data_IF_858293685604
#
_entry.id   IF_858293685604
#
_cell.length_a   1.000
_cell.length_b   1.000
_cell.length_c   1.000
_cell.angle_alpha   90.00
_cell.angle_beta   90.00
_cell.angle_gamma   90.00
#
_symmetry.space_group_name_H-M   'P 1'
#
loop_
_entity.id
_entity.type
_entity.pdbx_description
1 polymer ?
#
# COMPACT_ATOMS: atom_id res chain seq x y z
N UNK A 1 11.42 -5.61 -17.15
CA UNK A 1 10.42 -4.79 -16.07
C UNK A 1 9.11 -5.64 -16.17
N UNK A 2 8.07 -6.35 -15.41
CA UNK A 2 6.49 -6.89 -16.06
C UNK A 2 6.05 -5.89 -16.91
N UNK A 3 4.87 -6.45 -18.21
CA UNK A 3 4.05 -5.56 -18.56
C UNK A 3 2.87 -4.87 -17.87
N UNK A 4 2.76 -5.38 -16.39
CA UNK A 4 1.64 -5.16 -15.73
C UNK A 4 2.30 -3.92 -14.79
N UNK A 5 1.41 -2.58 -14.87
CA UNK A 5 2.24 -1.59 -14.09
C UNK A 5 1.87 -1.87 -12.58
N UNK A 6 1.10 -3.06 -12.01
CA UNK A 6 0.41 -3.44 -10.54
C UNK A 6 1.83 -3.58 -10.00
N UNK A 7 2.20 -4.91 -11.04
CA UNK A 7 3.20 -5.56 -10.26
C UNK A 7 4.80 -5.11 -10.27
N UNK A 8 4.74 -3.60 -10.63
CA UNK A 8 6.34 -2.37 -10.67
C UNK A 8 5.77 -2.11 -9.21
N UNK A 9 4.30 -1.29 -8.61
CA UNK A 9 3.55 -0.65 -7.80
C UNK A 9 4.37 -1.60 -6.26
N UNK A 10 3.71 -3.00 -6.98
CA UNK A 10 3.66 -4.07 -5.63
C UNK A 10 4.85 -4.26 -5.57
N UNK A 11 5.88 -4.34 -6.20
CA UNK A 11 7.44 -4.65 -5.64
C UNK A 11 8.08 -3.63 -4.90
N UNK A 12 7.86 -2.02 -5.50
CA UNK A 12 8.48 -0.96 -4.55
C UNK A 12 7.21 -1.08 -3.76
N UNK A 13 6.26 -0.92 -3.30
CA UNK A 13 5.36 -0.82 -2.17
C UNK A 13 5.72 -2.14 -1.04
N UNK A 14 6.47 -3.27 -1.07
CA UNK A 14 7.34 -4.15 -0.22
C UNK A 14 8.30 -3.61 0.77
N UNK A 15 9.07 -2.25 -0.40
CA UNK A 15 9.96 -1.30 0.22
C UNK A 15 9.76 0.00 0.88
N UNK A 16 8.87 0.67 0.16
CA UNK A 16 8.02 1.57 0.62
C UNK A 16 7.10 1.56 1.47
N UNK A 17 7.12 1.57 2.89
CA UNK A 17 6.83 1.02 4.04
C UNK A 17 5.66 2.77 4.68
N UNK A 18 4.83 2.24 5.35
CA UNK A 18 4.77 3.27 6.96
C UNK A 18 5.72 3.09 7.40
N UNK A 19 6.53 4.43 8.53
CA UNK A 19 7.29 4.46 8.79
C UNK A 19 9.58 4.43 8.52
N UNK A 20 8.85 4.66 6.95
CA UNK A 20 10.63 4.30 6.36
C UNK A 20 11.22 5.72 6.59
N UNK A 21 12.06 5.46 6.85
CA UNK A 21 13.40 6.67 7.50
C UNK A 21 13.64 7.26 6.03
N UNK A 22 14.19 6.52 5.24
CA UNK A 22 15.05 6.96 4.27
C UNK A 22 14.21 6.51 2.78
N UNK A 23 14.17 7.14 1.51
CA UNK A 23 14.23 7.18 0.59
C UNK A 23 14.20 6.02 -0.29
N UNK A 24 13.53 5.43 -1.11
CA UNK A 24 13.78 4.15 -1.67
C UNK A 24 14.22 4.92 -3.01
N UNK A 25 15.86 3.92 -3.74
CA UNK A 25 15.96 4.15 -4.61
C UNK A 25 15.94 2.62 -5.62
N UNK A 26 15.11 3.42 -7.20
CA UNK A 26 14.89 2.32 -7.72
C UNK A 26 15.87 2.09 -9.10
N UNK A 27 16.77 1.05 -9.16
CA UNK A 27 17.43 0.73 -10.34
C UNK A 27 16.71 0.20 -11.13
N UNK A 28 16.85 0.68 -12.48
CA UNK A 28 16.26 -0.05 -13.82
C UNK A 28 17.34 -0.23 -15.02
N UNK A 29 17.82 -1.18 -14.59
CA UNK A 29 18.61 -1.21 -15.89
C UNK A 29 17.75 -2.18 -16.44
N UNK A 30 18.63 -1.33 -18.48
CA UNK A 30 17.72 -1.88 -19.77
C UNK A 30 18.77 -1.53 -20.97
N UNK A 31 18.72 -1.89 -21.82
CA UNK A 31 19.38 -2.03 -22.92
C UNK A 31 18.95 -0.66 -23.58
N UNK A 32 19.54 0.23 -24.64
CA UNK A 32 19.32 0.86 -25.55
C UNK A 32 18.10 0.65 -26.51
N UNK A 33 17.27 1.34 -27.23
CA UNK A 33 16.74 0.33 -28.30
C UNK A 33 15.73 -1.04 -28.36
N UNK A 34 16.11 -1.10 -26.50
CA UNK A 34 15.09 -2.37 -26.74
C UNK A 34 14.13 -2.24 -26.01
N UNK A 35 13.01 -3.27 -26.31
CA UNK A 35 11.18 -3.07 -25.49
C UNK A 35 11.72 -2.88 -24.08
N UNK A 36 12.80 -3.05 -23.16
CA UNK A 36 13.10 -2.54 -21.70
C UNK A 36 12.78 -1.25 -21.75
N UNK A 37 13.76 -0.81 -22.27
CA UNK A 37 13.72 0.84 -22.70
C UNK A 37 12.57 1.54 -22.66
N UNK A 38 11.62 0.94 -23.93
CA UNK A 38 10.43 1.08 -24.25
C UNK A 38 9.38 1.37 -22.68
N UNK A 39 9.52 0.02 -22.16
CA UNK A 39 8.75 -0.03 -21.04
C UNK A 39 9.24 0.75 -19.75
N UNK A 40 10.65 1.44 -19.85
CA UNK A 40 11.19 1.93 -18.93
C UNK A 40 10.42 3.22 -19.03
N UNK A 41 10.53 3.58 -19.83
CA UNK A 41 9.87 5.44 -20.71
C UNK A 41 8.86 5.32 -20.22
N UNK A 42 7.68 4.35 -20.82
CA UNK A 42 6.03 4.15 -20.46
C UNK A 42 6.05 4.41 -18.99
N UNK A 43 6.61 3.92 -18.36
CA UNK A 43 6.19 3.50 -16.43
C UNK A 43 6.84 5.14 -15.89
N UNK A 44 8.50 5.65 -16.29
CA UNK A 44 8.63 7.01 -15.91
C UNK A 44 8.26 7.92 -16.45
N UNK A 45 8.35 8.36 -17.60
CA UNK A 45 7.78 9.56 -18.44
C UNK A 45 6.22 9.24 -18.74
N UNK A 46 5.38 8.38 -18.85
CA UNK A 46 3.92 8.05 -19.15
C UNK A 46 3.14 8.25 -17.84
N UNK A 47 3.58 7.33 -16.75
CA UNK A 47 2.77 6.78 -15.73
C UNK A 47 3.60 7.39 -14.38
N UNK A 48 4.37 7.99 -14.71
CA UNK A 48 5.53 8.35 -13.09
C UNK A 48 5.75 7.27 -12.06
N UNK A 49 5.57 6.06 -11.86
CA UNK A 49 5.26 5.00 -11.78
C UNK A 49 6.95 5.08 -10.19
N UNK A 50 7.48 5.40 -10.71
CA UNK A 50 9.16 5.71 -10.30
C UNK A 50 9.44 6.79 -9.21
N UNK A 51 8.34 7.60 -9.41
CA UNK A 51 8.44 8.95 -8.49
C UNK A 51 7.64 8.97 -7.22
N UNK A 52 6.58 8.50 -7.89
CA UNK A 52 5.32 8.36 -6.63
C UNK A 52 4.13 7.34 -7.14
N UNK A 53 3.61 6.32 -5.99
CA UNK A 53 2.80 6.20 -6.34
C UNK A 53 1.23 5.94 -7.19
N UNK A 54 0.67 5.49 -8.40
CA UNK A 54 0.16 5.78 -8.89
C UNK A 54 -1.19 5.39 -9.51
N UNK A 55 -2.24 5.43 -8.50
CA UNK A 55 -3.58 4.78 -8.17
C UNK A 55 -4.06 4.96 -9.92
N UNK A 56 -3.91 5.98 -10.50
CA UNK A 56 -4.80 5.97 -11.96
C UNK A 56 -3.88 4.82 -12.92
N UNK A 57 -2.71 4.66 -12.82
CA UNK A 57 -2.06 3.51 -13.42
C UNK A 57 -2.47 2.45 -13.87
N UNK A 58 -3.48 2.16 -13.04
CA UNK A 58 -4.46 0.88 -13.10
C UNK A 58 -5.49 0.87 -14.13
N UNK A 59 -6.24 2.40 -14.04
CA UNK A 59 -7.63 2.62 -14.79
C UNK A 59 -7.14 2.48 -16.56
N UNK A 60 -5.52 3.20 -16.55
CA UNK A 60 -5.12 3.88 -17.46
C UNK A 60 -4.34 2.18 -18.69
N UNK A 61 -3.85 1.43 -17.90
CA UNK A 61 -3.22 0.29 -18.04
C UNK A 61 -4.20 -0.41 -19.32
N UNK A 62 -5.22 -0.97 -19.24
CA UNK A 62 -6.04 -1.50 -20.12
C UNK A 62 -6.61 -1.01 -21.64
N UNK A 63 -6.86 0.24 -21.46
CA UNK A 63 -6.99 1.12 -22.66
C UNK A 63 -5.69 1.45 -23.26
N UNK A 64 -4.58 1.92 -22.79
CA UNK A 64 -3.46 2.11 -23.61
C UNK A 64 -2.30 1.04 -23.94
N UNK A 65 -2.82 -0.74 -23.17
CA UNK A 65 -2.49 -1.91 -23.75
C UNK A 65 -2.28 -2.41 -25.27
N UNK A 66 -3.32 -2.28 -26.00
CA UNK A 66 -3.57 -2.47 -27.11
C UNK A 66 -2.25 -1.66 -28.05
N UNK A 67 -2.01 -0.27 -27.89
CA UNK A 67 -1.00 0.24 -28.40
C UNK A 67 0.24 -0.17 -27.85
N UNK A 68 0.42 -0.08 -26.92
CA UNK A 68 1.67 -0.58 -26.45
C UNK A 68 2.62 -1.97 -26.60
N UNK A 69 1.58 -3.08 -26.55
CA UNK A 69 1.77 -3.99 -27.22
C UNK A 69 2.49 -4.10 -28.89
N UNK A 70 1.39 -3.00 -29.55
CA UNK A 70 1.63 -2.94 -31.31
C UNK A 70 3.19 -2.17 -30.97
N UNK A 71 3.21 -1.24 -30.62
CA UNK A 71 4.78 -0.28 -30.37
C UNK A 71 6.20 -1.61 -29.53
N UNK A 72 5.73 -2.06 -28.56
CA UNK A 72 6.67 -3.42 -27.97
C UNK A 72 6.80 -4.55 -29.42
N UNK A 73 5.81 -4.67 -30.01
CA UNK A 73 6.20 -5.64 -31.14
C UNK A 73 7.07 -5.23 -32.29
N UNK A 74 7.07 -3.51 -32.89
CA UNK A 74 7.42 -3.45 -33.68
C UNK A 74 9.17 -2.97 -33.22
N UNK A 75 9.50 -2.40 -31.95
CA UNK A 75 10.54 -2.45 -31.21
C UNK A 75 11.04 -3.95 -31.54
N UNK A 76 10.93 -5.09 -31.07
CA UNK A 76 11.38 -6.04 -30.79
C UNK A 76 11.80 -6.85 -31.89
N UNK A 77 11.04 -6.35 -33.10
CA UNK A 77 11.40 -6.65 -34.93
C UNK A 77 12.42 -5.65 -35.50
N UNK A 78 12.12 -4.37 -34.74
CA UNK A 78 13.43 -3.73 -35.52
C UNK A 78 14.85 -3.19 -35.03
N UNK A 79 15.19 -3.72 -33.38
CA UNK A 79 15.62 -3.53 -32.73
C UNK A 79 15.99 -2.30 -32.66
N UNK A 80 14.86 -1.38 -32.40
CA UNK A 80 14.80 0.28 -32.35
C UNK A 80 13.74 0.79 -31.68
N UNK A 81 13.75 1.92 -31.02
CA UNK A 81 12.35 2.24 -30.94
C UNK A 81 11.55 2.84 -31.82
N UNK A 82 10.40 2.50 -31.87
CA UNK A 82 9.41 3.04 -32.70
C UNK A 82 9.09 4.92 -33.01
N UNK A 83 9.26 5.46 -33.64
CA UNK A 83 9.12 7.01 -33.91
C UNK A 83 7.78 7.34 -33.00
N UNK A 84 6.72 6.51 -33.42
CA UNK A 84 5.47 7.24 -32.11
C UNK A 84 5.85 6.93 -31.03
N UNK A 85 6.89 6.16 -30.28
CA UNK A 85 7.01 6.03 -28.90
C UNK A 85 6.76 7.16 -28.32
N UNK A 86 7.25 8.90 -28.21
CA UNK A 86 7.29 10.08 -27.93
C UNK A 86 5.81 10.52 -28.02
N UNK A 87 5.40 10.08 -28.97
CA UNK A 87 3.69 10.55 -28.64
C UNK A 87 2.47 9.77 -27.90
N UNK A 88 2.85 8.30 -28.01
CA UNK A 88 2.05 7.62 -27.11
C UNK A 88 2.52 8.20 -25.67
N UNK A 89 3.62 8.41 -25.15
CA UNK A 89 4.31 8.84 -24.02
C UNK A 89 3.68 9.90 -23.28
N UNK A 90 3.69 10.66 -24.19
CA UNK A 90 3.35 12.62 -23.89
C UNK A 90 1.56 12.03 -23.91
N UNK A 91 0.73 10.99 -24.82
CA UNK A 91 -0.48 10.99 -24.46
C UNK A 91 -0.74 10.29 -23.58
N UNK A 92 -0.18 9.62 -23.47
CA UNK A 92 -0.27 8.70 -21.58
C UNK A 92 0.13 9.55 -20.35
N UNK A 93 1.02 10.25 -20.42
CA UNK A 93 1.16 11.21 -19.31
C UNK A 93 0.07 12.40 -19.35
N UNK A 94 -0.80 13.20 -20.50
CA UNK A 94 -1.55 13.75 -20.39
C UNK A 94 -2.72 12.76 -19.90
N UNK A 95 -3.27 11.84 -20.05
CA UNK A 95 -4.00 11.36 -19.44
C UNK A 95 -3.83 10.52 -17.63
N UNK A 96 -2.92 10.10 -17.72
CA UNK A 96 -2.69 10.27 -16.32
C UNK A 96 -2.40 11.29 -15.11
N UNK A 97 -2.19 12.34 -15.81
CA UNK A 97 -2.58 13.79 -15.04
C UNK A 97 -4.13 14.00 -14.74
N UNK A 98 -5.25 13.83 -15.76
CA UNK A 98 -6.26 13.98 -15.85
C UNK A 98 -7.30 13.28 -15.09
N UNK A 99 -6.56 11.59 -14.99
CA UNK A 99 -7.21 11.00 -14.31
C UNK A 99 -6.77 11.07 -12.98
N UNK A 100 -5.67 11.76 -12.60
CA UNK A 100 -5.18 12.16 -11.16
C UNK A 100 -5.79 12.77 -10.94
N UNK A 101 -6.09 13.92 -11.01
CA UNK A 101 -6.68 15.34 -11.10
C UNK A 101 -8.44 14.93 -10.39
N UNK A 102 -9.31 13.93 -11.63
CA UNK A 102 -10.55 13.50 -10.68
C UNK A 102 -10.50 12.58 -10.04
N UNK A 103 -9.39 11.35 -9.17
CA UNK A 103 -9.38 10.56 -8.67
C UNK A 103 -9.20 11.51 -7.30
N UNK A 104 -8.14 12.64 -6.99
CA UNK A 104 -8.07 13.41 -6.26
C UNK A 104 -8.95 14.61 -5.76
N UNK A 105 -9.50 14.82 -6.78
CA UNK A 105 -11.01 15.75 -6.57
C UNK A 105 -11.98 14.57 -6.16
N UNK A 106 -12.20 13.48 -6.52
CA UNK A 106 -13.32 12.40 -5.73
C UNK A 106 -12.73 12.16 -4.22
N UNK A 107 -11.64 11.76 -4.12
CA UNK A 107 -10.81 11.07 -2.74
C UNK A 107 -11.03 12.68 -1.79
N UNK A 108 -11.19 13.80 -2.43
CA UNK A 108 -11.33 15.05 -1.13
C UNK A 108 -13.14 14.75 -1.09
N UNK A 109 -13.68 14.91 -1.87
CA UNK A 109 -15.31 14.84 -1.52
C UNK A 109 -15.72 13.77 -0.42
N UNK A 110 -14.79 12.47 -0.64
CA UNK A 110 -15.11 11.62 0.23
C UNK A 110 -14.21 11.83 1.87
N UNK A 111 -13.63 12.18 1.46
CA UNK A 111 -12.83 12.55 2.88
C UNK A 111 -13.63 13.58 3.13
N UNK A 112 -14.19 14.88 2.77
CA UNK A 112 -14.93 15.57 2.96
C UNK A 112 -16.44 14.76 3.91
N UNK A 113 -17.16 14.25 2.94
CA UNK A 113 -18.41 13.66 3.42
C UNK A 113 -17.68 12.30 4.40
N UNK A 114 -16.92 11.98 4.99
CA UNK A 114 -16.52 10.80 5.75
C UNK A 114 -15.31 11.56 6.74
N UNK A 115 -15.42 13.14 6.77
CA UNK A 115 -14.22 13.43 7.36
C UNK A 115 -14.87 13.33 9.06
N UNK A 116 -13.84 13.14 9.44
CA UNK A 116 -14.00 13.04 11.50
C UNK A 116 -15.01 14.24 11.97
N UNK A 117 -15.86 13.76 12.22
CA UNK A 117 -16.66 14.41 13.20
C UNK A 117 -16.15 14.60 14.29
N UNK A 118 -15.36 15.48 15.31
CA UNK A 118 -14.70 14.95 16.25
C UNK A 118 -16.24 15.36 17.77
N UNK A 119 -16.93 16.10 17.15
CA UNK A 119 -18.69 15.46 17.87
C UNK A 119 -18.48 14.23 18.21
N UNK A 120 -18.40 13.24 17.85
CA UNK A 120 -19.05 11.87 17.47
C UNK A 120 -17.86 10.89 17.56
N UNK A 121 -16.84 11.28 17.29
CA UNK A 121 -15.94 10.69 17.50
C UNK A 121 -14.90 10.93 18.90
N UNK A 122 -14.85 12.06 19.68
CA UNK A 122 -14.28 12.33 20.45
C UNK A 122 -15.18 11.32 22.04
N UNK A 123 -16.05 11.18 21.79
CA UNK A 123 -16.60 10.28 23.00
C UNK A 123 -16.34 9.13 23.36
N UNK A 124 -15.91 8.43 22.21
CA UNK A 124 -15.84 7.14 21.65
C UNK A 124 -14.30 7.26 22.27
N UNK A 125 -13.62 7.94 21.68
CA UNK A 125 -11.62 7.33 21.36
C UNK A 125 -11.55 7.90 23.33
N UNK A 126 -12.53 9.30 24.03
CA UNK A 126 -12.17 8.85 25.45
C UNK A 126 -12.88 7.77 26.42
N UNK A 127 -13.79 6.96 25.83
CA UNK A 127 -14.40 5.60 26.09
C UNK A 127 -13.73 4.68 25.80
N UNK A 128 -12.80 4.60 25.08
CA UNK A 128 -11.45 3.95 24.61
C UNK A 128 -10.67 3.99 25.80
N UNK A 129 -10.03 5.14 25.03
CA UNK A 129 -8.86 5.26 26.49
C UNK A 129 -9.35 5.29 28.37
N UNK A 130 -10.20 5.61 28.13
CA UNK A 130 -10.68 4.93 29.52
C UNK A 130 -10.79 3.69 29.95
N UNK A 131 -11.20 2.82 28.90
CA UNK A 131 -11.19 1.21 28.88
C UNK A 131 -9.88 0.62 28.99
N UNK A 132 -8.95 1.23 28.52
CA UNK A 132 -7.29 0.88 27.28
C UNK A 132 -6.78 0.85 28.97
N UNK A 133 -6.40 2.12 29.79
CA UNK A 133 -5.72 2.44 31.08
C UNK A 133 -6.13 1.72 31.76
N UNK A 134 -7.51 1.05 32.01
CA UNK A 134 -8.22 0.79 33.65
C UNK A 134 -8.23 -0.08 33.91
N UNK A 135 -8.05 -0.34 35.15
CA UNK A 135 -8.38 -1.71 36.11
C UNK A 135 -8.89 -2.61 35.52
N UNK A 136 -10.29 -2.30 34.93
CA UNK A 136 -11.48 -2.70 34.72
C UNK A 136 -10.64 -3.82 33.41
N UNK A 137 -9.46 -3.91 32.42
CA UNK A 137 -9.05 -4.96 31.80
C UNK A 137 -8.23 -5.32 32.32
N UNK A 138 -7.30 -5.12 33.31
CA UNK A 138 -6.50 -5.77 34.40
C UNK A 138 -7.32 -6.53 34.81
N UNK A 139 -8.17 -6.44 35.52
CA UNK A 139 -9.33 -7.14 36.24
C UNK A 139 -9.72 -8.40 35.57
N UNK A 140 -10.80 -8.27 34.30
CA UNK A 140 -10.77 -9.45 32.99
C UNK A 140 -10.03 -9.93 32.62
N UNK A 141 -8.97 -9.42 32.67
CA UNK A 141 -7.78 -10.56 32.18
C UNK A 141 -7.40 -11.43 33.13
N UNK A 142 -7.24 -11.25 34.79
CA UNK A 142 -6.50 -11.94 35.75
C UNK A 142 -8.14 -12.67 35.78
N UNK A 143 -9.32 -12.18 35.92
CA UNK A 143 -10.60 -13.15 35.60
C UNK A 143 -10.43 -14.10 34.69
N UNK A 144 -9.92 -14.12 33.48
CA UNK A 144 -10.05 -15.46 32.29
C UNK A 144 -8.76 -16.20 32.73
N UNK A 145 -7.62 -15.64 33.08
CA UNK A 145 -6.96 -16.29 33.50
C UNK A 145 -6.86 -17.14 34.76
N UNK A 146 -7.68 -17.04 35.56
CA UNK A 146 -7.89 -17.69 36.42
C UNK A 146 -8.94 -18.57 36.28
N UNK A 147 -9.77 -18.88 35.05
CA UNK A 147 -10.87 -19.78 35.17
C UNK A 147 -10.31 -20.35 34.27
N UNK A 148 -8.85 -19.99 33.31
CA UNK A 148 -8.19 -20.98 32.35
C UNK A 148 -7.03 -22.08 33.55
N UNK A 149 -7.48 -21.93 34.59
CA UNK A 149 -6.08 -22.15 35.56
C UNK A 149 -4.57 -21.72 35.09
N UNK A 150 -4.69 -20.70 34.71
CA UNK A 150 -3.65 -19.70 34.58
C UNK A 150 -3.27 -18.70 35.86
N UNK A 151 -2.25 -18.62 36.11
CA UNK A 151 -1.46 -17.31 37.23
C UNK A 151 -0.57 -16.51 36.50
N UNK A 152 -0.62 -15.39 37.01
CA UNK A 152 -0.31 -14.22 36.48
C UNK A 152 0.61 -13.11 37.47
N UNK A 153 2.11 -13.69 37.74
CA UNK A 153 3.08 -12.78 38.17
C UNK A 153 3.93 -11.29 37.59
N UNK A 154 3.64 -10.29 38.29
CA UNK A 154 3.41 -8.91 37.89
C UNK A 154 5.32 -8.78 37.73
N UNK A 155 5.86 -8.41 36.30
CA UNK A 155 7.41 -8.42 36.00
C UNK A 155 7.68 -6.81 36.26
N UNK A 156 6.78 -6.04 35.43
CA UNK A 156 7.30 -4.44 35.23
C UNK A 156 5.71 -3.83 34.93
N UNK A 157 5.86 -2.89 34.93
CA UNK A 157 4.67 -1.53 34.91
C UNK A 157 3.87 -1.99 33.76
N UNK A 158 2.48 -2.48 33.82
CA UNK A 158 1.87 -2.80 33.04
C UNK A 158 2.05 -4.28 32.07
N UNK A 159 3.33 -5.16 32.27
CA UNK A 159 3.94 -6.43 32.15
C UNK A 159 3.38 -7.31 33.02
N UNK A 160 2.75 -8.46 32.56
CA UNK A 160 2.47 -9.81 33.48
C UNK A 160 2.98 -11.10 32.87
N UNK A 161 3.82 -11.70 33.73
CA UNK A 161 4.68 -13.27 33.13
C UNK A 161 3.04 -14.10 33.41
N UNK A 162 2.77 -14.91 32.32
CA UNK A 162 1.55 -15.95 32.56
C UNK A 162 2.09 -17.20 32.67
N UNK A 163 1.89 -17.90 33.79
CA UNK A 163 2.41 -19.05 33.79
C UNK A 163 0.67 -20.14 34.24
N UNK A 164 1.12 -21.60 33.33
CA UNK A 164 0.13 -22.70 33.59
C UNK A 164 0.36 -23.28 35.34
N UNK A 165 -0.74 -23.17 35.73
CA UNK A 165 -1.11 -24.34 37.10
C UNK A 165 -1.67 -25.61 36.78
N UNK A 166 -1.13 -26.28 37.69
CA UNK A 166 -1.67 -27.71 38.43
C UNK A 166 -3.27 -28.04 37.33
N UNK A 167 -4.12 -27.10 37.43
CA UNK A 167 -5.37 -26.89 37.35
C UNK A 167 -5.76 -26.18 35.98
N UNK A 168 -4.75 -26.23 35.27
CA UNK A 168 -4.87 -25.32 33.74
C UNK A 168 -6.12 -26.47 33.39
N UNK A 169 -6.86 -26.41 32.60
CA UNK A 169 -7.71 -27.45 31.56
C UNK A 169 -6.81 -26.98 30.26
N UNK A 170 -6.49 -28.43 30.07
CA UNK A 170 -5.81 -28.71 28.60
C UNK A 170 -6.69 -28.60 27.46
N UNK A 171 -7.60 -28.61 27.50
CA UNK A 171 -8.85 -29.00 26.38
C UNK A 171 -10.01 -28.34 26.45
N UNK A 172 -9.75 -26.92 25.85
CA UNK A 172 -10.34 -26.01 25.67
C UNK A 172 -10.26 -25.85 23.72
N UNK A 173 -10.98 -26.90 22.72
CA UNK A 173 -10.70 -27.15 21.70
C UNK A 173 -11.70 -26.56 21.38
#
# INVERSE_FOLDING_TARGET
LPANPDLVEQRIGRLDRIGQKHNVTVHVPYLSGSVHELLFRYYHEGLSLFVQANPAAQSIFPDSLPELEGLMSRCARSGKLPTQLDRFITETAKLNLDKKDMLSSGRDRLLELNSHQRQVSQPVIEEILRNEGGVTLQHYMNRVCEMYGLETDPLDQDVYLVKPTESMQRNVV
#
